data_IF_478491964499
#
_entry.id   IF_478491964499
#
_cell.length_a   1.000
_cell.length_b   1.000
_cell.length_c   1.000
_cell.angle_alpha   90.00
_cell.angle_beta   90.00
_cell.angle_gamma   90.00
#
_symmetry.space_group_name_H-M   'P 1'
#
loop_
_entity.id
_entity.type
_entity.pdbx_description
1 polymer ?
#
# COMPACT_ATOMS: atom_id res chain seq x y z
N UNK A 1 -2.38 2.54 20.37
CA UNK A 1 -0.71 3.28 20.25
C UNK A 1 0.01 2.38 18.88
N UNK A 2 0.21 1.46 18.83
CA UNK A 2 0.96 0.67 17.89
C UNK A 2 0.46 0.43 16.80
N UNK A 3 -0.88 -0.14 16.78
CA UNK A 3 -1.88 0.14 15.60
C UNK A 3 -2.10 1.26 14.61
N UNK A 4 -2.32 2.48 15.69
CA UNK A 4 -1.96 4.12 14.86
C UNK A 4 -0.87 4.13 14.15
N UNK A 5 0.37 3.82 14.74
CA UNK A 5 1.54 4.05 14.24
C UNK A 5 2.10 2.97 12.50
N UNK A 6 1.09 1.92 12.47
CA UNK A 6 1.49 0.80 11.66
C UNK A 6 0.14 1.36 10.45
N UNK A 7 -1.13 1.69 10.78
CA UNK A 7 -1.80 2.55 9.87
C UNK A 7 -2.98 3.04 10.62
N UNK A 8 -3.13 4.34 10.17
CA UNK A 8 -4.22 5.36 10.61
C UNK A 8 -5.35 4.96 10.71
N UNK A 9 -5.75 4.13 9.86
CA UNK A 9 -7.02 3.61 9.89
C UNK A 9 -7.93 3.05 11.59
N UNK A 10 -6.47 2.81 12.73
CA UNK A 10 -6.40 2.07 13.50
C UNK A 10 -7.36 3.13 14.77
N UNK A 11 -7.60 4.39 14.14
CA UNK A 11 -7.95 5.15 14.86
C UNK A 11 -9.55 5.22 14.78
N UNK A 12 -10.08 4.26 13.88
CA UNK A 12 -11.57 4.36 14.27
C UNK A 12 -12.26 3.18 14.93
N UNK A 13 -11.36 1.92 15.78
CA UNK A 13 -11.49 1.41 16.67
C UNK A 13 -11.97 1.69 18.04
N UNK A 14 -11.15 2.96 18.61
CA UNK A 14 -11.79 3.50 19.90
C UNK A 14 -13.45 4.54 19.25
N UNK A 15 -13.56 4.59 18.17
CA UNK A 15 -14.60 5.07 17.86
C UNK A 15 -16.09 4.36 17.50
N UNK A 16 -15.95 2.92 16.80
CA UNK A 16 -16.45 2.04 17.08
C UNK A 16 -16.81 1.60 18.53
N UNK A 17 -15.84 1.07 19.62
CA UNK A 17 -16.20 0.84 20.90
C UNK A 17 -17.12 1.91 21.42
N UNK A 18 -17.05 3.41 21.19
CA UNK A 18 -17.85 4.04 21.66
C UNK A 18 -18.98 4.08 21.11
N UNK A 19 -19.32 3.88 19.92
CA UNK A 19 -20.52 3.39 19.08
C UNK A 19 -21.18 1.88 19.56
N UNK A 20 -20.05 1.03 19.92
CA UNK A 20 -20.59 -0.40 20.55
C UNK A 20 -21.41 -0.16 21.67
N UNK A 21 -20.61 0.40 22.89
CA UNK A 21 -20.92 1.07 24.51
C UNK A 21 -22.84 2.02 24.37
N UNK A 22 -22.31 2.71 23.37
CA UNK A 22 -23.98 3.42 23.20
C UNK A 22 -24.94 2.59 22.31
N UNK A 23 -24.70 1.70 21.74
CA UNK A 23 -25.95 0.85 21.13
C UNK A 23 -25.95 -0.41 21.78
N UNK A 24 -24.97 -0.87 22.74
CA UNK A 24 -25.43 -2.08 23.96
C UNK A 24 -26.06 -1.43 25.44
N UNK A 25 -27.35 -1.67 25.45
CA UNK A 25 -28.30 -1.45 26.37
C UNK A 25 -27.32 -2.14 27.90
N UNK A 26 -26.49 -3.23 28.04
CA UNK A 26 -26.38 -3.73 28.64
C UNK A 26 -24.79 -2.48 29.25
N UNK A 27 -23.80 -2.59 28.25
CA UNK A 27 -22.98 -1.85 28.35
C UNK A 27 -23.10 -0.24 28.32
N UNK A 28 -23.98 0.08 28.39
CA UNK A 28 -24.41 1.64 28.30
C UNK A 28 -23.69 2.34 29.18
N UNK A 29 -23.31 1.40 30.67
CA UNK A 29 -23.24 2.45 32.01
C UNK A 29 -21.83 2.30 31.86
N UNK A 30 -20.80 1.89 30.81
CA UNK A 30 -19.53 1.78 30.84
C UNK A 30 -18.93 3.21 30.33
N UNK A 31 -20.41 4.24 29.88
CA UNK A 31 -19.66 5.39 28.99
C UNK A 31 -20.24 6.31 30.34
N UNK A 32 -20.32 6.56 31.28
CA UNK A 32 -20.25 6.68 32.90
C UNK A 32 -18.68 6.71 33.18
N UNK A 33 -17.82 5.59 32.58
CA UNK A 33 -16.68 5.49 33.18
C UNK A 33 -15.44 6.23 32.70
N UNK A 34 -14.53 6.57 33.32
CA UNK A 34 -13.62 7.07 32.22
C UNK A 34 -12.52 6.45 31.08
N UNK A 35 -12.57 4.77 31.28
CA UNK A 35 -11.69 4.06 30.49
C UNK A 35 -12.26 3.99 28.79
N UNK A 36 -13.17 4.53 28.16
CA UNK A 36 -13.73 4.67 27.36
C UNK A 36 -13.34 5.63 26.78
N UNK A 37 -12.87 6.85 27.22
CA UNK A 37 -12.60 8.38 27.01
C UNK A 37 -11.19 7.96 26.80
N UNK A 38 -10.26 7.65 28.06
CA UNK A 38 -8.94 6.79 27.95
C UNK A 38 -8.12 6.22 26.53
N UNK A 39 -9.00 5.29 26.16
CA UNK A 39 -9.10 4.49 25.02
C UNK A 39 -9.00 4.86 23.79
N UNK A 40 -9.75 6.53 23.93
CA UNK A 40 -9.85 7.62 22.84
C UNK A 40 -8.28 8.13 22.86
N UNK A 41 -7.77 8.54 24.01
CA UNK A 41 -6.96 9.76 24.15
C UNK A 41 -5.44 9.11 23.86
N UNK A 42 -5.49 8.18 24.65
CA UNK A 42 -4.11 7.38 24.92
C UNK A 42 -3.54 6.74 23.81
N UNK A 43 -3.66 6.39 23.09
CA UNK A 43 -3.66 6.07 21.69
C UNK A 43 -2.77 6.97 20.63
N UNK A 44 -3.68 8.21 20.97
CA UNK A 44 -2.91 9.37 20.00
C UNK A 44 -1.40 10.10 20.57
N UNK A 45 -1.93 9.41 22.06
CA UNK A 45 0.22 10.09 22.37
C UNK A 45 1.30 9.80 21.71
N UNK A 46 1.34 8.13 21.01
CA UNK A 46 1.63 7.40 20.46
C UNK A 46 2.24 8.02 19.00
N UNK A 47 1.30 9.48 18.59
CA UNK A 47 1.32 10.04 17.74
C UNK A 47 2.56 11.24 18.02
N UNK A 48 2.46 11.50 19.19
CA UNK A 48 3.26 12.89 19.84
C UNK A 48 4.46 12.81 19.13
N UNK A 49 5.37 11.57 18.94
CA UNK A 49 6.66 11.92 18.56
C UNK A 49 6.96 12.08 16.92
N UNK A 50 5.93 11.79 16.11
CA UNK A 50 5.49 11.71 14.86
C UNK A 50 5.19 13.43 14.39
N UNK A 51 3.95 13.48 15.37
CA UNK A 51 3.12 14.78 15.38
C UNK A 51 4.78 16.35 15.54
N UNK A 52 5.87 15.43 16.30
CA UNK A 52 6.68 16.58 16.77
C UNK A 52 7.55 16.80 15.77
N UNK A 53 7.96 15.46 15.51
CA UNK A 53 8.83 15.69 13.92
C UNK A 53 8.23 16.48 12.68
N UNK A 54 6.99 16.10 12.90
CA UNK A 54 6.29 17.00 11.21
C UNK A 54 6.14 18.05 11.78
N UNK A 55 6.03 19.15 12.46
CA UNK A 55 6.00 20.55 13.05
C UNK A 55 6.87 21.24 12.94
N UNK A 56 8.44 20.07 13.41
CA UNK A 56 9.78 20.79 12.61
C UNK A 56 10.16 20.31 10.96
N UNK A 57 9.21 19.81 10.44
CA UNK A 57 9.12 19.43 8.98
C UNK A 57 8.07 19.49 7.99
N UNK A 58 8.06 20.96 8.75
CA UNK A 58 6.99 21.82 7.74
C UNK A 58 5.84 20.87 7.62
N UNK A 59 4.76 20.18 8.39
CA UNK A 59 3.87 19.22 8.31
C UNK A 59 3.77 18.14 6.98
N UNK A 60 4.91 18.21 6.16
CA UNK A 60 4.85 17.16 4.84
C UNK A 60 4.39 15.97 4.88
N UNK A 61 4.10 15.33 6.26
CA UNK A 61 3.33 14.17 6.26
C UNK A 61 1.77 14.67 5.83
N UNK A 62 1.41 15.57 7.15
CA UNK A 62 0.17 15.87 6.43
C UNK A 62 -0.41 16.61 4.78
N UNK A 63 1.06 17.24 4.49
CA UNK A 63 0.44 17.66 3.18
C UNK A 63 0.75 16.41 1.78
N UNK A 64 1.68 15.95 2.16
CA UNK A 64 1.78 14.57 1.53
C UNK A 64 0.21 13.65 1.30
N UNK A 65 -0.07 13.13 2.84
CA UNK A 65 -1.69 12.84 2.99
C UNK A 65 -2.86 12.91 2.42
N UNK A 66 -2.82 14.49 2.48
CA UNK A 66 -4.13 15.43 2.01
C UNK A 66 -4.62 15.01 0.71
N UNK A 67 -3.07 14.48 -0.39
CA UNK A 67 -3.48 14.82 -2.12
C UNK A 67 -4.22 13.27 -1.98
N UNK A 68 -4.49 12.15 -0.67
CA UNK A 68 -5.26 11.14 -0.98
C UNK A 68 -6.75 11.43 -0.70
N UNK A 69 -7.08 12.55 -0.25
CA UNK A 69 -8.15 13.44 0.14
C UNK A 69 -8.52 14.18 -1.45
N UNK A 70 -7.83 14.96 -1.98
CA UNK A 70 -7.85 15.36 -2.99
C UNK A 70 -8.53 14.59 -4.26
N UNK A 71 -9.82 14.12 -4.08
CA UNK A 71 -10.20 13.39 -5.08
C UNK A 71 -10.38 14.56 -6.39
N UNK A 72 -10.04 13.65 -7.47
CA UNK A 72 -10.23 14.41 -8.72
C UNK A 72 -11.47 15.12 -8.76
N UNK A 73 -12.30 16.64 -8.93
CA UNK A 73 -13.50 17.21 -8.79
C UNK A 73 -14.76 16.65 -9.48
N UNK A 74 -14.38 15.64 -10.58
CA UNK A 74 -15.65 14.74 -10.65
C UNK A 74 -16.33 14.19 -10.64
N UNK A 75 -17.30 14.73 -9.11
CA UNK A 75 -18.36 14.10 -8.34
C UNK A 75 -19.32 12.78 -8.35
N UNK A 76 -18.74 12.23 -10.04
CA UNK A 76 -19.15 11.41 -10.68
C UNK A 76 -18.97 9.91 -11.25
N UNK A 77 -17.83 9.62 -10.50
CA UNK A 77 -17.46 8.30 -11.35
C UNK A 77 -17.89 6.63 -10.60
N UNK A 78 -18.98 7.23 -10.34
CA UNK A 78 -19.58 5.95 -9.31
C UNK A 78 -19.81 4.42 -10.24
N UNK A 79 -20.20 4.84 -11.50
CA UNK A 79 -20.17 3.78 -12.71
C UNK A 79 -18.87 3.34 -12.82
N UNK A 80 -17.71 3.36 -12.57
CA UNK A 80 -16.35 2.89 -12.59
C UNK A 80 -16.12 2.65 -11.39
N UNK A 81 -16.30 3.33 -10.43
CA UNK A 81 -15.30 3.31 -9.01
C UNK A 81 -16.50 2.49 -7.89
N UNK A 82 -17.71 2.57 -8.05
CA UNK A 82 -18.32 1.24 -7.26
C UNK A 82 -17.83 -0.10 -7.72
N UNK A 83 -18.42 -0.66 -9.03
CA UNK A 83 -17.98 -1.89 -9.40
C UNK A 83 -16.57 -2.27 -9.02
N UNK A 84 -15.42 -1.45 -9.47
CA UNK A 84 -13.91 -1.64 -9.03
C UNK A 84 -13.99 -2.19 -7.68
N UNK A 85 -14.36 -1.32 -6.61
CA UNK A 85 -14.32 -1.46 -5.37
C UNK A 85 -15.30 -2.84 -4.93
N UNK A 86 -16.25 -2.94 -5.38
CA UNK A 86 -16.99 -4.41 -4.97
C UNK A 86 -16.45 -5.64 -5.89
N UNK A 87 -15.86 -5.56 -6.96
CA UNK A 87 -15.08 -6.20 -7.28
C UNK A 87 -13.75 -6.83 -6.65
N UNK A 88 -12.78 -5.55 -6.37
CA UNK A 88 -11.94 -6.17 -5.47
C UNK A 88 -12.18 -6.83 -4.62
N UNK A 89 -13.03 -6.42 -4.02
CA UNK A 89 -13.64 -6.93 -2.39
C UNK A 89 -13.90 -8.48 -2.85
N UNK A 90 -14.86 -8.71 -3.49
CA UNK A 90 -15.22 -10.36 -3.83
C UNK A 90 -13.92 -11.36 -4.04
N UNK A 91 -12.88 -10.67 -5.04
CA UNK A 91 -11.64 -11.13 -5.40
C UNK A 91 -10.78 -11.34 -4.13
N UNK A 92 -10.78 -10.28 -3.25
CA UNK A 92 -10.17 -10.58 -1.89
C UNK A 92 -10.31 -11.55 -1.05
N UNK A 93 -11.79 -11.39 -0.83
CA UNK A 93 -11.71 -12.18 0.14
C UNK A 93 -12.30 -13.26 0.01
N UNK A 94 -12.79 -13.69 -1.30
CA UNK A 94 -13.87 -14.53 -1.70
C UNK A 94 -15.22 -13.96 -2.01
N UNK A 95 -16.29 -14.17 -3.35
CA UNK A 95 -17.38 -14.03 -2.83
C UNK A 95 -18.24 -15.06 -2.30
N UNK A 96 -17.99 -16.03 -1.64
CA UNK A 96 -18.97 -16.81 -0.68
C UNK A 96 -19.12 -15.82 0.38
N UNK A 97 -17.51 -15.57 1.10
CA UNK A 97 -17.63 -14.81 2.72
C UNK A 97 -18.67 -13.26 2.30
N UNK A 98 -18.26 -12.65 1.27
CA UNK A 98 -19.00 -11.57 0.97
C UNK A 98 -20.47 -11.31 0.91
N UNK A 99 -20.84 -12.29 -0.04
CA UNK A 99 -22.87 -12.78 -0.43
C UNK A 99 -23.06 -13.11 1.50
N UNK A 100 -22.18 -14.14 1.85
CA UNK A 100 -22.56 -14.07 3.47
C UNK A 100 -23.03 -12.88 4.34
N UNK A 101 -21.88 -12.44 4.13
CA UNK A 101 -21.94 -10.57 4.90
C UNK A 101 -22.81 -9.78 4.50
N UNK A 102 -23.59 -10.11 3.34
CA UNK A 102 -24.63 -9.59 2.57
C UNK A 102 -25.39 -9.66 3.41
N UNK A 103 -25.72 -10.76 3.36
CA UNK A 103 -27.24 -11.99 3.73
C UNK A 103 -27.04 -11.76 5.14
N UNK A 104 -26.26 -11.66 6.47
CA UNK A 104 -26.60 -11.64 7.34
C UNK A 104 -26.69 -9.60 7.46
N UNK A 105 -25.69 -8.89 7.10
CA UNK A 105 -26.37 -7.61 7.03
C UNK A 105 -27.62 -7.28 7.06
N UNK A 106 -28.37 -7.57 5.46
CA UNK A 106 -29.73 -7.84 5.07
C UNK A 106 -30.90 -7.97 5.90
N UNK A 107 -30.03 -9.22 6.69
CA UNK A 107 -31.34 -10.51 7.73
C UNK A 107 -31.35 -8.95 9.01
N UNK A 108 -30.17 -8.65 9.84
CA UNK A 108 -30.25 -7.75 10.89
C UNK A 108 -31.02 -6.55 10.19
N UNK A 109 -31.17 -5.82 8.89
CA UNK A 109 -31.85 -4.63 8.42
C UNK A 109 -33.20 -5.22 8.52
N UNK A 110 -33.97 -6.25 8.12
CA UNK A 110 -34.98 -6.83 7.64
C UNK A 110 -35.72 -6.76 9.55
N UNK A 111 -35.53 -7.21 10.58
CA UNK A 111 -36.11 -7.45 11.72
C UNK A 111 -35.96 -7.06 12.45
N UNK A 112 -35.16 -5.99 13.00
CA UNK A 112 -35.40 -4.98 14.60
C UNK A 112 -34.44 -5.76 15.69
N UNK A 113 -34.29 -5.11 16.14
CA UNK A 113 -32.57 -5.62 17.23
C UNK A 113 -32.85 -6.32 18.86
N UNK A 114 -33.05 -7.12 18.49
CA UNK A 114 -32.85 -8.18 19.39
C UNK A 114 -31.25 -9.34 19.47
N UNK A 115 -30.36 -8.25 18.38
CA UNK A 115 -28.79 -8.79 18.12
C UNK A 115 -28.05 -8.80 19.70
N UNK A 116 -27.47 -10.19 19.67
CA UNK A 116 -26.89 -10.42 21.27
C UNK A 116 -25.74 -9.69 21.38
N UNK A 117 -25.42 -9.38 22.50
CA UNK A 117 -24.34 -8.72 22.59
C UNK A 117 -22.86 -8.92 21.38
N UNK A 118 -22.89 -9.97 21.37
CA UNK A 118 -21.71 -10.72 20.68
C UNK A 118 -21.75 -10.39 19.26
N UNK A 119 -22.66 -10.91 18.41
CA UNK A 119 -22.74 -9.89 17.01
C UNK A 119 -22.66 -8.95 17.15
N UNK A 120 -23.33 -8.04 17.73
CA UNK A 120 -23.59 -6.92 17.83
C UNK A 120 -22.36 -6.23 17.78
N UNK A 121 -20.94 -6.28 18.63
CA UNK A 121 -19.81 -6.01 18.24
C UNK A 121 -19.21 -5.98 17.15
N UNK A 122 -19.53 -7.29 16.36
CA UNK A 122 -18.61 -8.08 15.66
C UNK A 122 -19.20 -6.98 14.62
N UNK A 123 -20.31 -6.83 14.42
CA UNK A 123 -21.44 -5.59 13.56
C UNK A 123 -20.59 -4.34 13.52
N UNK A 124 -20.61 -4.05 14.51
CA UNK A 124 -20.52 -2.70 14.54
C UNK A 124 -18.72 -2.56 13.91
N UNK A 125 -17.91 -3.61 13.97
CA UNK A 125 -16.64 -3.67 14.10
C UNK A 125 -16.13 -4.38 12.51
N UNK A 126 -17.39 -4.30 11.61
CA UNK A 126 -16.63 -4.95 10.38
C UNK A 126 -17.91 -4.08 9.53
N UNK A 127 -19.15 -4.13 9.59
CA UNK A 127 -20.40 -3.84 8.31
C UNK A 127 -20.71 -2.59 8.90
N UNK A 128 -20.43 -1.82 9.78
CA UNK A 128 -20.38 -0.54 9.98
C UNK A 128 -19.07 0.37 8.96
N UNK A 129 -17.62 0.02 9.24
CA UNK A 129 -16.66 1.33 8.26
C UNK A 129 -16.51 0.45 7.58
N UNK A 130 -17.35 -0.72 6.80
CA UNK A 130 -17.19 -1.46 5.50
C UNK A 130 -18.48 -0.39 4.81
N UNK A 131 -19.69 -0.11 5.30
CA UNK A 131 -20.08 0.55 4.90
C UNK A 131 -19.36 2.40 4.81
N UNK A 132 -18.82 2.35 4.91
CA UNK A 132 -18.40 4.25 4.81
C UNK A 132 -17.41 3.60 3.72
N UNK A 133 -16.88 2.94 3.80
CA UNK A 133 -16.04 2.45 2.24
C UNK A 133 -17.14 2.30 0.94
N UNK A 134 -17.91 1.43 1.23
CA UNK A 134 -18.98 1.36 -0.07
C UNK A 134 -19.21 3.13 -0.01
N UNK A 135 -19.35 3.78 0.64
CA UNK A 135 -19.91 5.41 0.54
C UNK A 135 -18.95 6.09 0.04
N UNK A 136 -17.43 5.58 0.22
CA UNK A 136 -16.64 6.43 0.24
C UNK A 136 -16.04 6.13 -1.78
N UNK A 137 -16.19 4.57 -1.86
CA UNK A 137 -15.89 4.28 -3.41
C UNK A 137 -16.95 4.87 -4.34
N UNK A 138 -18.23 5.75 -4.14
CA UNK A 138 -19.06 6.13 -4.71
C UNK A 138 -18.53 7.35 -5.34
N UNK A 139 -17.57 8.28 -4.57
CA UNK A 139 -17.07 9.04 -4.96
C UNK A 139 -15.71 9.28 -5.82
N UNK A 140 -14.83 8.49 -4.87
CA UNK A 140 -13.43 7.97 -5.70
C UNK A 140 -13.00 6.54 -5.58
N UNK A 141 -11.49 6.16 -6.41
CA UNK A 141 -11.12 5.04 -6.29
C UNK A 141 -10.84 4.76 -4.74
N UNK A 142 -11.38 3.21 -3.82
CA UNK A 142 -10.68 2.97 -2.71
C UNK A 142 -9.67 1.44 -3.32
N UNK A 143 -8.51 1.58 -3.15
CA UNK A 143 -7.19 0.74 -2.69
C UNK A 143 -8.32 -0.74 -2.15
N UNK A 144 -8.09 -1.99 -2.96
CA UNK A 144 -8.53 -2.92 -2.49
C UNK A 144 -8.45 -3.29 -0.67
N UNK A 145 -7.26 -3.13 -0.41
CA UNK A 145 -6.56 -3.53 1.15
C UNK A 145 -6.87 -2.31 2.11
N UNK A 146 -7.66 -0.82 1.91
CA UNK A 146 -8.00 0.13 2.76
C UNK A 146 -8.88 -0.34 3.73
N UNK A 147 -9.84 -1.10 3.25
CA UNK A 147 -10.86 -1.48 4.44
C UNK A 147 -10.50 -3.22 5.64
N UNK A 148 -8.96 -3.28 4.96
CA UNK A 148 -8.71 -4.52 5.40
C UNK A 148 -8.33 -4.86 7.04
N UNK A 149 -8.85 -3.64 7.32
CA UNK A 149 -8.58 -4.01 8.94
C UNK A 149 -9.95 -4.19 9.70
N UNK A 150 -10.75 -4.21 9.17
CA UNK A 150 -12.71 -4.08 9.32
C UNK A 150 -12.59 -5.72 9.21
N UNK A 151 -12.07 -6.66 8.09
CA UNK A 151 -12.48 -8.22 7.72
C UNK A 151 -12.24 -9.11 9.09
N UNK A 152 -11.51 -8.79 9.65
CA UNK A 152 -11.43 -9.45 11.01
C UNK A 152 -12.79 -9.99 11.93
N UNK A 153 -13.47 -9.19 12.00
CA UNK A 153 -14.63 -8.96 12.92
C UNK A 153 -15.54 -9.95 11.75
N UNK A 154 -15.52 -9.55 10.45
CA UNK A 154 -16.39 -9.61 9.30
C UNK A 154 -16.32 -11.37 9.32
N UNK A 155 -14.99 -11.80 9.45
CA UNK A 155 -14.88 -13.21 9.52
C UNK A 155 -14.92 -14.15 10.71
N UNK A 156 -15.03 -13.39 11.97
CA UNK A 156 -15.55 -14.50 12.89
C UNK A 156 -16.85 -13.90 13.07
N UNK A 157 -17.46 -12.97 12.50
CA UNK A 157 -18.89 -12.64 12.54
C UNK A 157 -19.63 -13.92 11.25
N UNK A 158 -18.71 -14.44 10.29
CA UNK A 158 -19.25 -15.24 9.39
C UNK A 158 -19.30 -16.70 9.70
N UNK A 159 -18.13 -16.59 10.20
CA UNK A 159 -17.70 -18.23 10.79
C UNK A 159 -18.57 -18.40 12.29
N UNK A 160 -19.11 -17.27 13.33
CA UNK A 160 -20.23 -17.65 14.09
C UNK A 160 -21.11 -17.98 13.58
N UNK A 161 -22.02 -17.44 12.46
CA UNK A 161 -23.22 -18.14 12.05
C UNK A 161 -23.27 -19.15 11.23
N UNK A 162 -22.47 -19.31 10.45
CA UNK A 162 -22.07 -20.81 10.37
C UNK A 162 -21.62 -21.69 10.65
N UNK A 163 -21.52 -21.87 11.76
CA UNK A 163 -21.42 -22.07 13.03
C UNK A 163 -22.62 -22.58 14.06
N UNK A 164 -23.83 -21.60 13.94
CA UNK A 164 -24.50 -21.55 14.75
C UNK A 164 -24.11 -21.31 16.29
N UNK A 165 -22.84 -20.32 16.46
CA UNK A 165 -22.66 -19.87 17.74
C UNK A 165 -22.63 -18.56 17.98
N UNK A 166 -23.14 -17.64 16.72
CA UNK A 166 -23.99 -16.47 17.00
C UNK A 166 -25.71 -16.24 16.77
N UNK A 167 -26.07 -16.60 17.69
CA UNK A 167 -27.84 -15.83 17.42
C UNK A 167 -27.83 -14.77 17.21
N UNK A 168 -28.31 -14.20 16.03
CA UNK A 168 -28.09 -12.79 15.06
C UNK A 168 -29.39 -12.52 15.59
N UNK A 169 -30.37 -12.83 16.62
CA UNK A 169 -31.61 -12.67 17.09
C UNK A 169 -32.79 -12.24 16.50
N UNK A 170 -32.05 -13.02 15.14
CA UNK A 170 -33.12 -13.21 13.82
C UNK A 170 -33.21 -14.82 13.52
N UNK A 171 -33.90 -15.34 13.29
CA UNK A 171 -34.54 -16.34 12.72
C UNK A 171 -33.85 -16.65 11.54
N UNK A 172 -32.53 -16.32 11.08
CA UNK A 172 -32.11 -16.63 10.32
C UNK A 172 -31.37 -17.90 10.81
N UNK A 173 -31.93 -19.05 9.67
CA UNK A 173 -31.43 -20.29 10.16
C UNK A 173 -29.32 -20.08 9.77
N UNK A 174 -29.13 -21.04 10.73
CA UNK A 174 -27.73 -21.02 10.86
C UNK A 174 -27.57 -21.57 9.66
N UNK A 175 -25.94 -21.45 8.55
CA UNK A 175 -26.20 -21.67 6.70
C UNK A 175 -25.80 -23.32 7.16
N UNK A 176 -25.60 -24.09 8.36
CA UNK A 176 -25.71 -25.50 8.41
C UNK A 176 -23.99 -25.96 7.63
N UNK A 177 -23.89 -27.06 8.08
CA UNK A 177 -22.61 -27.74 7.92
C UNK A 177 -22.29 -27.96 6.53
N UNK A 178 -23.27 -27.87 5.68
CA UNK A 178 -23.08 -27.74 4.13
C UNK A 178 -22.37 -26.68 3.43
N UNK A 179 -22.70 -25.28 3.65
CA UNK A 179 -22.34 -24.11 3.62
C UNK A 179 -20.62 -23.88 4.11
N UNK A 180 -20.48 -23.93 5.55
CA UNK A 180 -19.14 -23.93 5.61
C UNK A 180 -18.06 -24.67 4.95
N UNK A 181 -18.06 -25.91 4.44
CA UNK A 181 -17.21 -26.29 3.28
C UNK A 181 -17.29 -25.70 2.40
N UNK A 182 -18.13 -25.26 1.88
CA UNK A 182 -18.20 -24.00 0.37
C UNK A 182 -17.37 -23.09 0.55
N UNK A 183 -17.60 -22.11 1.83
CA UNK A 183 -17.22 -21.36 2.25
C UNK A 183 -15.67 -21.52 2.16
N UNK A 184 -15.17 -21.95 2.84
CA UNK A 184 -13.43 -23.04 3.57
C UNK A 184 -12.97 -23.14 1.99
N UNK A 185 -13.71 -24.10 0.84
CA UNK A 185 -13.37 -24.58 -0.49
C UNK A 185 -13.29 -23.54 -1.45
N UNK A 186 -14.00 -22.19 -1.02
CA UNK A 186 -13.67 -21.18 -1.89
C UNK A 186 -13.22 -20.57 -1.83
N UNK A 187 -12.64 -19.99 -0.81
CA UNK A 187 -11.61 -19.06 0.01
C UNK A 187 -10.51 -20.20 -0.51
N UNK A 188 -10.07 -21.45 0.04
CA UNK A 188 -8.80 -22.23 0.09
C UNK A 188 -8.81 -22.34 -2.10
N UNK A 189 -9.98 -22.52 -2.45
CA UNK A 189 -9.77 -22.47 -4.24
C UNK A 189 -9.08 -21.00 -4.61
N UNK A 190 -9.99 -20.46 -4.24
CA UNK A 190 -9.07 -18.56 -4.62
C UNK A 190 -8.29 -18.03 -4.74
N UNK A 191 -7.67 -18.53 -3.42
CA UNK A 191 -5.88 -18.52 -2.44
C UNK A 191 -4.74 -19.19 -3.80
N UNK A 192 -5.30 -20.66 -4.08
CA UNK A 192 -4.78 -21.22 -4.42
C UNK A 192 -4.35 -21.24 -5.86
N UNK A 193 -5.60 -20.77 -6.61
CA UNK A 193 -5.53 -20.35 -8.30
C UNK A 193 -4.68 -18.80 -7.95
N UNK A 194 -4.92 -17.76 -6.91
CA UNK A 194 -4.36 -16.48 -7.52
C UNK A 194 -2.64 -16.71 -7.40
N UNK A 195 -2.61 -17.10 -6.18
CA UNK A 195 -0.84 -18.10 -5.88
C UNK A 195 -0.49 -18.34 -7.30
N UNK A 196 -1.65 -19.91 -7.37
CA UNK A 196 -0.75 -20.41 -9.00
C UNK A 196 -0.58 -19.39 -10.13
N UNK A 197 -2.05 -18.40 -10.02
CA UNK A 197 -2.12 -18.00 -11.67
C UNK A 197 -1.04 -16.81 -11.72
N UNK A 198 -0.44 -16.68 -10.39
CA UNK A 198 0.78 -14.98 -10.36
C UNK A 198 1.86 -15.40 -11.06
N UNK A 199 1.92 -17.10 -10.55
CA UNK A 199 3.46 -17.76 -10.83
C UNK A 199 3.05 -18.62 -12.35
N UNK A 200 2.02 -18.95 -12.63
CA UNK A 200 2.15 -19.20 -14.14
C UNK A 200 1.85 -18.64 -15.03
N UNK A 201 1.92 -17.42 -14.89
CA UNK A 201 1.50 -16.00 -15.69
C UNK A 201 3.09 -15.99 -16.03
N UNK A 202 3.92 -15.87 -15.04
CA UNK A 202 5.51 -15.88 -15.29
C UNK A 202 6.07 -16.56 -16.34
N UNK A 203 5.51 -17.87 -17.14
CA UNK A 203 6.09 -18.92 -17.75
C UNK A 203 4.93 -18.45 -19.29
N UNK A 204 4.26 -17.53 -19.29
CA UNK A 204 3.31 -17.38 -20.10
C UNK A 204 4.07 -16.70 -21.27
N UNK A 205 3.36 -16.83 -22.49
CA UNK A 205 3.81 -14.81 -23.41
C UNK A 205 3.63 -13.69 -22.96
N UNK A 206 2.47 -14.02 -21.39
CA UNK A 206 2.32 -12.04 -21.30
C UNK A 206 3.28 -12.44 -19.95
N UNK A 207 4.14 -13.44 -19.85
CA UNK A 207 4.96 -13.11 -18.45
C UNK A 207 5.81 -11.78 -18.46
N UNK A 208 6.07 -11.64 -17.36
CA UNK A 208 6.69 -10.39 -17.06
C UNK A 208 6.08 -8.60 -17.65
N UNK A 209 5.10 -8.97 -18.20
CA UNK A 209 4.49 -7.64 -18.56
C UNK A 209 3.37 -7.22 -18.11
N UNK A 210 3.02 -5.95 -18.28
CA UNK A 210 1.79 -5.40 -17.42
C UNK A 210 0.87 -5.75 -16.52
N UNK A 211 0.36 -7.08 -16.97
CA UNK A 211 -0.27 -7.86 -16.45
C UNK A 211 -0.14 -8.90 -15.63
N UNK A 212 0.85 -9.02 -15.98
CA UNK A 212 2.12 -10.08 -14.77
C UNK A 212 1.84 -9.46 -13.27
N UNK A 213 1.31 -10.16 -12.56
CA UNK A 213 1.23 -9.74 -10.80
C UNK A 213 2.18 -10.01 -9.99
N UNK A 214 3.10 -10.42 -10.45
CA UNK A 214 4.58 -10.36 -10.18
C UNK A 214 5.24 -9.49 -10.67
N UNK A 215 5.16 -8.33 -11.74
CA UNK A 215 6.01 -7.94 -12.91
C UNK A 215 6.77 -6.68 -11.84
N UNK A 216 6.23 -6.16 -10.88
CA UNK A 216 7.02 -5.44 -10.12
C UNK A 216 8.06 -5.97 -9.25
N UNK A 217 7.92 -7.10 -9.09
CA UNK A 217 9.01 -8.21 -8.19
C UNK A 217 10.57 -8.58 -8.70
N UNK A 218 10.26 -8.58 -10.42
CA UNK A 218 10.86 -9.27 -11.44
C UNK A 218 12.18 -8.22 -11.90
N UNK A 219 13.40 -9.01 -12.31
CA UNK A 219 14.17 -8.37 -12.73
C UNK A 219 15.46 -7.41 -12.13
N UNK A 220 15.16 -7.26 -10.20
CA UNK A 220 16.07 -6.48 -9.60
C UNK A 220 17.18 -6.94 -9.73
N UNK A 221 17.89 -8.25 -9.18
CA UNK A 221 18.76 -9.07 -9.07
C UNK A 221 20.04 -8.61 -9.84
N UNK A 222 19.28 -9.04 -11.25
CA UNK A 222 20.16 -9.25 -12.62
C UNK A 222 20.33 -7.62 -12.50
N UNK A 223 20.03 -6.31 -12.71
CA UNK A 223 20.15 -5.37 -12.55
C UNK A 223 20.97 -4.88 -11.71
N UNK A 224 20.73 -5.49 -10.51
CA UNK A 224 22.04 -5.18 -9.23
C UNK A 224 23.14 -5.73 -9.90
N UNK A 225 23.56 -7.47 -10.68
CA UNK A 225 24.84 -7.29 -11.21
C UNK A 225 25.72 -6.11 -12.31
N UNK A 226 24.08 -6.15 -13.33
CA UNK A 226 24.78 -5.28 -14.40
C UNK A 226 25.23 -3.87 -14.14
N UNK A 227 24.24 -3.52 -12.54
CA UNK A 227 25.10 -2.11 -12.37
C UNK A 227 26.39 -2.25 -11.85
N UNK A 228 25.88 -3.28 -10.76
CA UNK A 228 27.85 -3.52 -9.89
C UNK A 228 28.92 -3.25 -11.12
N UNK A 229 28.56 -4.57 -12.39
CA UNK A 229 29.68 -4.68 -13.34
C UNK A 229 29.86 -3.06 -13.77
N UNK A 230 28.91 -2.60 -14.20
CA UNK A 230 29.58 -0.87 -14.78
C UNK A 230 29.86 -0.27 -13.89
N UNK A 231 30.10 -0.61 -12.19
CA UNK A 231 30.46 0.53 -11.39
C UNK A 231 31.82 0.04 -10.91
N UNK A 232 32.32 -1.01 -11.23
CA UNK A 232 33.14 -2.12 -11.12
C UNK A 232 34.00 -1.31 -12.33
N UNK A 233 33.98 -1.31 -13.69
CA UNK A 233 34.23 -0.91 -15.04
C UNK A 233 34.29 0.46 -15.09
N UNK A 234 34.07 1.27 -14.63
CA UNK A 234 34.09 2.86 -14.51
C UNK A 234 34.84 3.43 -12.96
N UNK A 235 35.76 2.43 -12.32
CA UNK A 235 36.12 2.64 -11.21
C UNK A 235 37.22 3.82 -11.57
N UNK A 236 37.04 4.95 -11.03
CA UNK A 236 38.63 6.05 -11.53
C UNK A 236 39.39 6.21 -10.47
N UNK A 237 40.91 5.66 -10.24
CA UNK A 237 41.49 6.14 -8.99
C UNK A 237 41.11 5.01 -7.79
N UNK A 238 40.91 3.84 -7.86
CA UNK A 238 40.23 3.19 -6.78
C UNK A 238 39.06 3.58 -6.19
N UNK A 239 38.52 4.71 -6.60
CA UNK A 239 37.16 5.05 -6.71
C UNK A 239 36.20 4.62 -7.61
N UNK A 240 35.08 3.81 -6.98
CA UNK A 240 33.72 3.40 -7.67
C UNK A 240 32.80 4.87 -8.01
N UNK A 241 31.80 4.53 -8.52
CA UNK A 241 31.24 5.72 -8.97
C UNK A 241 30.13 5.64 -8.39
N UNK A 242 29.06 6.71 -7.43
CA UNK A 242 28.22 6.76 -6.99
C UNK A 242 27.17 6.55 -7.84
N UNK A 243 25.89 5.98 -6.80
CA UNK A 243 24.71 5.98 -7.64
C UNK A 243 23.56 6.96 -7.88
N UNK A 244 23.27 7.75 -8.96
CA UNK A 244 21.80 8.46 -8.70
C UNK A 244 20.89 7.72 -9.64
N UNK A 245 19.21 7.22 -9.21
CA UNK A 245 18.18 7.02 -10.25
C UNK A 245 17.55 8.45 -10.13
N UNK A 246 16.61 8.29 -11.17
CA UNK A 246 15.93 9.51 -11.57
C UNK A 246 14.15 8.94 -10.66
N UNK A 247 13.76 8.01 -9.91
CA UNK A 247 12.80 7.64 -9.15
C UNK A 247 12.97 6.82 -8.06
N UNK A 248 12.26 7.02 -6.85
CA UNK A 248 12.55 6.40 -5.62
C UNK A 248 12.59 4.65 -5.37
N UNK A 249 11.66 4.14 -6.18
CA UNK A 249 11.69 2.91 -6.44
C UNK A 249 13.17 1.79 -6.87
N UNK A 250 13.71 2.85 -8.41
CA UNK A 250 14.80 2.35 -8.59
C UNK A 250 15.66 2.53 -7.62
N UNK A 251 15.92 3.87 -6.91
CA UNK A 251 17.08 3.70 -6.25
C UNK A 251 16.99 3.18 -4.80
N UNK A 252 15.91 2.38 -4.46
CA UNK A 252 15.53 1.45 -2.92
C UNK A 252 15.83 0.12 -3.81
N UNK A 253 15.46 -0.24 -4.81
CA UNK A 253 15.86 -1.26 -5.87
C UNK A 253 17.39 -1.63 -5.85
N UNK A 254 17.95 -0.73 -6.53
CA UNK A 254 19.37 -0.41 -6.54
C UNK A 254 20.27 -0.51 -5.13
N UNK A 255 19.66 0.04 -4.49
CA UNK A 255 20.56 0.34 -2.70
C UNK A 255 20.41 -1.54 -2.17
N UNK A 256 19.26 -2.32 -2.58
CA UNK A 256 19.23 -3.35 -2.10
C UNK A 256 19.93 -4.61 -2.65
N UNK A 257 19.89 -4.32 -4.21
CA UNK A 257 20.55 -5.47 -5.16
C UNK A 257 21.68 -5.08 -5.82
N UNK A 258 22.53 -4.04 -5.43
CA UNK A 258 23.36 -3.90 -5.80
C UNK A 258 24.72 -3.95 -5.09
N UNK A 259 25.91 -4.67 -5.48
CA UNK A 259 27.00 -5.43 -4.12
C UNK A 259 27.36 -4.26 -3.55
N UNK A 260 27.45 -4.58 -2.31
CA UNK A 260 27.92 -3.78 -1.29
C UNK A 260 27.06 -3.34 -1.02
N UNK A 261 25.92 -2.97 -0.76
CA UNK A 261 24.73 -2.15 -0.77
C UNK A 261 24.50 -0.51 -0.93
N UNK A 262 25.28 0.09 -1.91
CA UNK A 262 25.69 1.73 -1.77
C UNK A 262 24.59 2.44 -1.51
N UNK A 263 24.31 3.82 -0.66
CA UNK A 263 23.58 4.51 -1.02
C UNK A 263 23.19 4.75 -2.21
N UNK A 264 22.29 4.89 -2.63
CA UNK A 264 21.80 5.21 -4.03
C UNK A 264 20.87 6.70 -3.75
N UNK A 265 21.36 7.78 -4.91
CA UNK A 265 20.68 9.47 -4.64
C UNK A 265 19.38 9.26 -5.66
N UNK A 266 18.34 10.27 -5.30
CA UNK A 266 17.61 9.77 -6.16
C UNK A 266 17.48 11.51 -6.66
N UNK A 267 17.57 11.99 -8.14
CA UNK A 267 17.35 13.05 -8.49
C UNK A 267 16.10 13.75 -8.81
N UNK A 268 16.18 14.98 -7.89
CA UNK A 268 14.79 16.00 -7.69
C UNK A 268 14.52 16.72 -9.13
N UNK A 269 14.13 16.60 -9.82
CA UNK A 269 14.28 17.70 -11.05
C UNK A 269 13.26 19.61 -10.56
N UNK A 270 12.44 18.99 -9.45
CA UNK A 270 11.58 20.13 -8.60
C UNK A 270 12.01 21.16 -7.72
N UNK A 271 13.03 21.09 -7.10
CA UNK A 271 13.93 21.69 -6.23
C UNK A 271 12.58 22.40 -4.97
N UNK A 272 12.78 21.78 -4.08
CA UNK A 272 11.53 22.86 -3.32
C UNK A 272 10.29 21.44 -3.29
N UNK A 273 9.79 20.63 -4.17
CA UNK A 273 8.73 20.09 -3.83
C UNK A 273 9.27 18.34 -2.85
N UNK A 274 9.11 18.42 -2.22
CA UNK A 274 8.76 17.24 -1.46
C UNK A 274 8.05 15.76 -2.03
N UNK A 275 8.78 15.13 -2.96
CA UNK A 275 7.70 14.15 -3.26
C UNK A 275 8.12 12.15 -2.04
N UNK A 276 9.58 12.35 -2.09
CA UNK A 276 9.50 10.84 -1.45
C UNK A 276 10.37 11.67 0.03
N UNK A 277 10.62 10.06 0.37
CA UNK A 277 11.74 10.42 1.52
C UNK A 277 13.36 10.67 1.67
N UNK A 278 13.38 10.68 -0.41
CA UNK A 278 14.98 10.96 -0.70
C UNK A 278 15.17 11.94 -1.07
N UNK A 279 13.93 12.92 -0.61
CA UNK A 279 14.01 14.91 -0.85
C UNK A 279 14.40 15.24 0.32
N UNK A 280 13.78 14.47 1.33
CA UNK A 280 14.07 14.99 3.45
C UNK A 280 15.97 14.46 3.08
N UNK A 281 16.16 13.17 3.29
CA UNK A 281 17.52 12.48 3.53
C UNK A 281 18.74 13.49 2.51
N UNK A 282 19.91 13.51 3.33
CA UNK A 282 20.93 14.43 2.90
C UNK A 282 21.42 14.29 1.61
N UNK A 283 21.65 14.99 0.57
CA UNK A 283 21.87 15.01 -1.30
C UNK A 283 23.90 14.37 -0.81
N UNK A 284 23.94 14.01 -2.01
CA UNK A 284 24.98 13.34 -2.18
C UNK A 284 26.29 14.40 -2.03
N UNK A 285 26.52 15.70 -1.47
CA UNK A 285 27.18 16.63 -0.52
C UNK A 285 28.54 16.35 -0.80
N UNK A 286 28.78 15.10 0.27
CA UNK A 286 29.93 14.84 0.64
C UNK A 286 30.50 13.83 -1.36
N UNK A 287 29.82 13.77 -1.86
CA UNK A 287 30.40 13.22 -2.92
C UNK A 287 30.47 14.76 -4.15
N UNK A 288 30.46 15.84 -4.00
CA UNK A 288 31.42 16.72 -5.18
C UNK A 288 32.92 16.38 -5.36
N UNK A 289 33.21 16.33 -6.52
CA UNK A 289 34.44 16.05 -7.02
C UNK A 289 34.36 14.29 -7.73
N UNK A 290 33.16 13.84 -7.43
CA UNK A 290 32.86 12.49 -7.66
C UNK A 290 32.34 12.08 -9.04
N UNK A 291 32.43 10.87 -9.52
CA UNK A 291 31.70 10.29 -10.53
C UNK A 291 30.57 9.37 -10.31
N UNK A 292 29.61 9.47 -11.21
CA UNK A 292 28.45 9.24 -10.60
C UNK A 292 27.93 7.86 -11.98
N UNK A 293 27.23 6.96 -11.63
CA UNK A 293 26.65 6.22 -12.56
C UNK A 293 24.86 6.92 -12.39
N UNK A 294 24.07 7.24 -13.20
CA UNK A 294 23.06 7.77 -13.34
C UNK A 294 22.02 7.04 -14.34
N UNK A 295 21.06 6.32 -13.60
CA UNK A 295 20.21 5.15 -14.42
C UNK A 295 18.75 6.21 -14.77
N UNK A 296 18.45 5.93 -15.79
CA UNK A 296 17.00 6.30 -16.19
C UNK A 296 16.12 5.69 -16.67
N UNK A 297 15.48 5.31 -16.37
CA UNK A 297 13.81 4.39 -16.95
C UNK A 297 13.39 4.49 -18.01
N UNK A 298 13.88 3.97 -19.01
CA UNK A 298 13.39 4.21 -20.56
C UNK A 298 11.56 4.16 -20.59
N UNK A 299 10.95 3.56 -19.65
CA UNK A 299 9.32 3.99 -19.66
C UNK A 299 8.90 4.75 -19.21
N UNK A 300 9.87 5.56 -18.02
CA UNK A 300 9.74 7.49 -17.84
C UNK A 300 10.12 8.42 -19.43
N UNK A 301 9.83 8.02 -20.67
CA UNK A 301 10.08 8.86 -21.34
C UNK A 301 11.94 8.69 -21.73
N UNK A 302 13.07 8.15 -20.81
CA UNK A 302 13.99 7.78 -21.03
C UNK A 302 14.92 9.41 -21.33
N UNK A 303 14.20 10.39 -21.00
CA UNK A 303 15.22 11.38 -20.92
C UNK A 303 15.84 12.09 -20.02
N UNK A 304 17.31 12.51 -20.06
CA UNK A 304 17.37 13.19 -19.04
C UNK A 304 16.96 14.42 -17.64
N UNK A 305 16.30 14.00 -16.91
CA UNK A 305 16.07 15.25 -16.66
C UNK A 305 16.51 16.40 -16.47
N UNK A 306 15.58 17.45 -16.37
CA UNK A 306 15.83 19.18 -16.15
C UNK A 306 16.83 19.16 -15.29
N UNK A 307 17.93 19.62 -15.34
CA UNK A 307 19.03 20.08 -14.53
C UNK A 307 19.71 19.50 -14.52
N UNK A 308 19.85 17.96 -14.53
CA UNK A 308 20.87 16.51 -14.15
C UNK A 308 22.30 16.26 -15.26
N UNK A 309 22.13 16.88 -15.92
CA UNK A 309 22.91 17.85 -16.96
C UNK A 309 24.01 18.35 -16.69
N UNK A 310 23.39 19.14 -16.09
CA UNK A 310 24.31 20.77 -15.92
C UNK A 310 25.21 20.53 -14.64
N UNK A 311 24.90 19.76 -13.76
CA UNK A 311 25.51 18.96 -12.02
C UNK A 311 26.85 18.41 -12.67
N UNK A 312 27.19 18.23 -13.39
CA UNK A 312 28.52 17.50 -13.88
C UNK A 312 29.22 18.40 -14.98
N UNK A 313 30.60 17.98 -14.71
CA UNK A 313 31.22 18.56 -16.21
C UNK A 313 30.93 17.88 -17.19
N UNK A 314 30.88 16.25 -17.03
CA UNK A 314 30.28 15.83 -18.55
C UNK A 314 29.63 14.86 -17.87
N UNK A 315 28.86 14.48 -18.53
CA UNK A 315 27.68 13.62 -19.11
C UNK A 315 27.76 12.42 -20.83
N UNK A 316 28.50 11.66 -20.31
CA UNK A 316 28.31 10.54 -21.27
C UNK A 316 27.93 9.44 -21.21
N UNK A 317 26.58 8.66 -21.99
CA UNK A 317 25.96 8.29 -22.14
C UNK A 317 26.84 6.62 -22.27
N UNK A 318 26.76 5.41 -21.72
CA UNK A 318 27.55 4.39 -21.57
C UNK A 318 25.86 3.15 -22.21
N UNK A 319 26.59 1.59 -22.42
CA UNK A 319 26.07 0.85 -23.02
C UNK A 319 24.35 0.87 -21.90
N UNK A 320 23.13 0.92 -22.96
CA UNK A 320 22.00 0.66 -21.73
C UNK A 320 22.02 -0.40 -21.37
N UNK A 321 21.47 -0.48 -20.02
CA UNK A 321 21.03 -1.97 -19.23
C UNK A 321 19.58 -2.24 -19.98
N UNK A 322 19.25 -3.59 -20.48
CA UNK A 322 17.99 -4.24 -20.37
C UNK A 322 18.44 -5.48 -19.36
N UNK A 323 16.90 -6.28 -18.55
CA UNK A 323 17.29 -6.82 -17.85
C UNK A 323 15.58 -7.56 -18.41
N UNK A 324 15.50 -9.01 -18.94
CA UNK A 324 14.48 -9.37 -18.90
C UNK A 324 13.56 -9.75 -17.84
N UNK A 325 12.24 -9.66 -17.32
CA UNK A 325 11.21 -10.00 -17.11
C UNK A 325 10.48 -11.23 -16.95
N UNK A 326 10.49 -11.93 -18.18
CA UNK A 326 9.91 -12.89 -18.95
C UNK A 326 9.76 -12.99 -20.15
N UNK A 327 8.44 -13.34 -21.08
CA UNK A 327 8.88 -13.37 -22.34
C UNK A 327 8.32 -12.20 -22.91
N UNK A 328 7.19 -11.54 -21.98
CA UNK A 328 6.85 -10.25 -22.74
C UNK A 328 7.72 -8.81 -22.37
N UNK A 329 8.39 -8.93 -21.57
CA UNK A 329 9.09 -7.44 -21.52
C UNK A 329 10.74 -7.59 -20.63
N UNK A 330 11.01 -6.43 -20.73
CA UNK A 330 12.20 -6.28 -20.17
C UNK A 330 12.20 -5.14 -19.22
N UNK A 331 12.89 -4.95 -18.13
CA UNK A 331 13.21 -3.58 -17.49
C UNK A 331 14.84 -2.79 -18.24
N UNK A 332 14.18 -1.78 -18.26
CA UNK A 332 15.09 -1.35 -19.54
C UNK A 332 15.52 0.11 -18.90
N UNK A 333 16.83 0.05 -18.80
CA UNK A 333 17.33 1.64 -18.52
C UNK A 333 18.68 2.40 -19.46
N UNK A 334 18.04 3.77 -19.62
CA UNK A 334 19.62 4.23 -20.25
C UNK A 334 20.42 4.62 -18.66
N UNK A 335 21.83 4.17 -19.23
CA UNK A 335 23.20 4.80 -18.05
C UNK A 335 23.80 5.68 -18.72
N UNK A 336 24.33 6.73 -17.73
CA UNK A 336 24.77 7.88 -18.01
C UNK A 336 26.05 7.96 -16.97
N UNK A 337 27.21 8.43 -17.28
CA UNK A 337 28.37 8.42 -16.42
C UNK A 337 28.61 9.75 -16.83
N UNK A 338 27.91 10.12 -15.47
CA UNK A 338 28.20 11.77 -14.54
C UNK A 338 30.02 11.87 -13.93
N UNK A 339 30.32 12.39 -15.16
CA UNK A 339 32.10 13.24 -14.19
C UNK A 339 31.84 14.22 -13.88
N UNK A 340 32.75 14.08 -12.42
CA UNK A 340 33.29 15.01 -11.55
C UNK A 340 31.53 16.30 -11.65
N UNK A 341 31.10 15.68 -10.48
CA UNK A 341 29.48 16.38 -9.64
C UNK A 341 30.55 17.73 -9.22
N UNK A 342 30.07 18.40 -9.80
CA UNK A 342 30.25 19.99 -9.58
C UNK A 342 29.18 20.67 -8.62
N UNK A 343 28.10 20.19 -8.36
CA UNK A 343 26.97 21.11 -7.51
C UNK A 343 25.95 19.94 -7.43
N UNK A 344 25.32 19.96 -6.15
CA UNK A 344 23.59 19.16 -5.74
C UNK A 344 23.00 20.31 -5.39
N UNK A 345 21.34 20.49 -6.40
CA UNK A 345 20.52 21.31 -5.48
C UNK A 345 20.06 21.27 -4.03
N UNK A 346 19.99 22.15 -3.22
CA UNK A 346 19.58 22.25 -2.10
C UNK A 346 17.96 22.00 -1.53
#
# INVERSE_FOLDING_TARGET
GIGLLAKQMMIFFPLLTLIFLWASREDRFHLRRPWPYLLLLLPLLFLLPDLFWNYHHGWITLKHTAHHFQGNHSFWRFETTLPDFIGSQLLLISPLTVIFMGLIALGLYRRSPKIERRPKLLIIFSVLPLLVFVLLSLRQRVNANWPAVFYLSAFILVAAWLTGHGSLGSNLPAAGRGKRLWVVLSGLFLTVLIYFLSFYIGHTAIGGGAKDPLHRLKGWSALGHEVTALMNKNSSHGNKPFLIAVSRQTASELAFYVQGRPRVYVWNSAPGVVSSQYDIWPGPVGKIGSNALVLVETELGGALPGGLRQVFQEMRPLTPVSVPMGAAASRNYKVYLGRNLLRWPK
#
